data_IF_453023061294
#
_entry.id   IF_453023061294
#
_cell.length_a   1.000
_cell.length_b   1.000
_cell.length_c   1.000
_cell.angle_alpha   90.00
_cell.angle_beta   90.00
_cell.angle_gamma   90.00
#
_symmetry.space_group_name_H-M   'P 1'
#
loop_
_entity.id
_entity.type
_entity.pdbx_description
1 polymer ?
#
# COMPACT_ATOMS: atom_id res chain seq x y z
N UNK A 1 2.48 -18.06 -0.79
CA UNK A 1 2.24 -16.85 0.39
C UNK A 1 1.12 -16.18 0.02
N UNK A 2 0.09 -16.39 0.64
CA UNK A 2 -1.33 -15.82 1.11
C UNK A 2 -1.42 -14.59 1.99
N UNK A 3 -0.58 -13.58 2.24
CA UNK A 3 -0.02 -12.04 2.90
C UNK A 3 -2.25 -11.60 1.92
N UNK A 4 -2.86 -11.65 2.83
CA UNK A 4 -4.33 -11.69 1.91
C UNK A 4 -4.27 -9.36 2.67
N UNK A 5 -4.40 -8.80 1.14
CA UNK A 5 -3.72 -7.55 0.40
C UNK A 5 -5.55 -7.11 1.71
N UNK A 6 -6.58 -7.79 1.34
CA UNK A 6 -7.53 -6.97 2.27
C UNK A 6 -7.48 -6.76 3.72
N UNK A 7 -6.58 -7.70 4.02
CA UNK A 7 -6.21 -7.90 5.92
C UNK A 7 -5.20 -6.40 6.33
N UNK A 8 -4.63 -6.31 5.28
CA UNK A 8 -3.94 -4.64 5.31
C UNK A 8 -5.25 -3.55 5.37
N UNK A 9 -6.22 -3.39 4.49
CA UNK A 9 -7.20 -2.60 4.36
C UNK A 9 -8.22 -2.67 5.90
N UNK A 10 -8.76 -3.64 6.30
CA UNK A 10 -9.37 -3.56 7.34
C UNK A 10 -8.54 -2.85 8.55
N UNK A 11 -7.67 -2.73 8.61
CA UNK A 11 -6.74 -2.07 9.40
C UNK A 11 -6.57 -0.52 9.15
N UNK A 12 -7.34 0.32 7.91
CA UNK A 12 -7.79 1.38 8.29
C UNK A 12 -9.17 1.91 8.75
N UNK A 13 -8.94 2.02 10.23
CA UNK A 13 -9.71 2.44 11.08
C UNK A 13 -10.47 4.05 10.71
N UNK A 14 -10.77 4.11 9.67
CA UNK A 14 -11.48 5.44 9.02
C UNK A 14 -12.54 5.24 10.14
N UNK A 15 -12.81 5.68 10.66
CA UNK A 15 -13.55 6.11 12.03
C UNK A 15 -14.98 5.54 12.16
N UNK A 16 -15.09 4.49 13.00
CA UNK A 16 -16.87 3.73 13.36
C UNK A 16 -16.73 2.20 13.87
N UNK A 17 -15.99 1.25 13.57
CA UNK A 17 -15.34 -0.08 14.39
C UNK A 17 -14.36 0.11 14.96
N UNK A 18 -14.33 -0.51 16.26
CA UNK A 18 -13.96 -0.28 17.69
C UNK A 18 -12.16 -0.87 17.75
N UNK A 19 -11.33 -0.97 16.27
CA UNK A 19 -10.01 -1.14 16.27
C UNK A 19 -9.34 0.28 16.44
N UNK A 20 -8.70 0.40 17.57
CA UNK A 20 -7.68 1.78 17.91
C UNK A 20 -6.89 1.96 16.43
N UNK A 21 -7.09 3.22 16.04
CA UNK A 21 -6.04 3.48 14.84
C UNK A 21 -4.83 3.48 15.15
N UNK A 22 -4.07 2.86 14.24
CA UNK A 22 -2.38 2.12 14.45
C UNK A 22 -1.66 3.41 14.58
N UNK A 23 -2.04 4.37 14.35
CA UNK A 23 -1.08 5.77 15.15
C UNK A 23 -1.22 5.94 16.82
N UNK A 24 -3.02 5.95 16.95
CA UNK A 24 -2.85 5.58 18.57
C UNK A 24 -2.33 4.59 19.47
N UNK A 25 -2.40 3.31 18.35
CA UNK A 25 -1.55 1.79 19.46
C UNK A 25 -0.02 2.16 19.42
N UNK A 26 0.72 2.78 18.49
CA UNK A 26 2.03 3.15 18.41
C UNK A 26 2.16 4.50 19.00
N UNK A 27 1.86 5.13 19.72
CA UNK A 27 1.49 6.63 20.42
C UNK A 27 0.81 6.28 22.23
N UNK A 28 0.47 4.67 22.41
CA UNK A 28 0.20 4.00 23.64
C UNK A 28 1.15 4.01 24.49
N UNK A 29 1.58 4.69 25.96
CA UNK A 29 2.21 4.09 26.40
C UNK A 29 2.71 2.86 26.66
N UNK A 30 2.36 1.83 26.89
CA UNK A 30 1.78 0.74 26.83
C UNK A 30 2.16 -0.12 25.82
N UNK A 31 2.37 0.40 24.66
CA UNK A 31 2.99 -0.58 23.67
C UNK A 31 3.96 -1.35 23.54
N UNK A 32 4.14 -2.37 22.98
CA UNK A 32 5.16 -3.30 22.56
C UNK A 32 6.28 -3.16 21.47
N UNK A 33 5.76 -1.78 20.91
CA UNK A 33 6.35 -0.86 20.12
C UNK A 33 7.05 0.47 20.38
N UNK A 34 6.84 0.44 21.45
CA UNK A 34 7.09 1.56 22.81
C UNK A 34 8.06 1.32 23.58
N UNK A 35 9.49 0.34 22.97
CA UNK A 35 10.75 0.34 23.49
C UNK A 35 11.63 1.22 24.15
N UNK A 36 11.03 2.41 24.90
CA UNK A 36 11.73 3.38 25.84
C UNK A 36 12.49 4.08 24.31
N UNK A 37 12.91 3.95 22.97
CA UNK A 37 13.57 5.01 22.21
C UNK A 37 12.54 5.69 21.50
N UNK A 38 11.04 5.94 21.72
CA UNK A 38 10.57 6.52 21.61
C UNK A 38 9.57 6.82 19.85
N UNK A 39 8.57 7.32 19.44
CA UNK A 39 8.05 7.42 18.44
C UNK A 39 9.19 7.08 16.40
N UNK A 40 10.31 5.71 16.42
CA UNK A 40 11.32 6.10 15.51
C UNK A 40 10.45 6.01 14.09
N UNK A 41 9.40 6.97 13.77
CA UNK A 41 8.90 7.57 12.16
C UNK A 41 8.15 8.51 12.16
N UNK A 42 7.80 8.85 11.28
CA UNK A 42 6.48 9.77 10.78
C UNK A 42 5.30 8.91 10.22
N UNK A 43 3.95 9.01 10.98
CA UNK A 43 3.07 8.61 10.57
C UNK A 43 1.68 9.37 10.21
N UNK A 44 0.97 9.71 9.07
CA UNK A 44 -0.04 10.56 8.74
C UNK A 44 -0.92 9.71 7.92
N UNK A 45 -2.08 9.90 8.32
CA UNK A 45 -3.20 9.74 7.23
C UNK A 45 -4.17 10.80 7.09
N UNK A 46 -4.79 10.67 5.90
CA UNK A 46 -6.39 11.80 5.78
C UNK A 46 -6.89 11.15 4.89
N UNK A 47 -8.43 11.23 5.32
CA UNK A 47 -9.53 10.79 4.55
C UNK A 47 -10.60 12.23 4.32
N UNK A 48 -11.16 12.19 3.27
CA UNK A 48 -12.40 12.82 2.68
C UNK A 48 -13.73 11.72 2.34
N UNK A 49 -14.89 12.46 2.76
CA UNK A 49 -16.10 11.48 2.51
C UNK A 49 -16.86 12.59 1.85
N UNK A 50 -17.41 11.87 0.64
CA UNK A 50 -17.49 13.19 0.28
C UNK A 50 -19.18 12.65 -0.13
N UNK A 51 -20.03 12.97 1.07
CA UNK A 51 -21.80 12.88 0.86
C UNK A 51 -22.04 11.17 1.13
N UNK A 52 -21.16 10.35 1.56
CA UNK A 52 -21.34 9.03 1.60
C UNK A 52 -21.39 8.30 0.21
N UNK A 53 -20.97 9.22 -0.94
CA UNK A 53 -20.90 8.59 -2.20
C UNK A 53 -19.43 8.24 -2.35
N UNK A 54 -18.37 8.40 -1.90
CA UNK A 54 -17.08 8.45 -2.49
C UNK A 54 -16.41 8.50 -1.01
N UNK A 55 -15.53 7.95 -0.71
CA UNK A 55 -14.35 8.32 0.13
C UNK A 55 -12.88 8.19 -0.55
N UNK A 56 -12.10 9.30 -0.03
CA UNK A 56 -10.93 9.26 -0.62
C UNK A 56 -10.12 9.04 0.64
N UNK A 57 -8.76 8.67 0.96
CA UNK A 57 -8.16 8.48 2.27
C UNK A 57 -6.25 8.01 1.45
N UNK A 58 -5.85 9.01 1.88
CA UNK A 58 -4.06 8.66 2.06
C UNK A 58 -3.38 8.08 3.34
N UNK A 59 -2.71 7.44 3.35
CA UNK A 59 -1.90 6.83 4.85
C UNK A 59 -0.65 7.30 4.25
N UNK A 60 0.72 7.55 5.23
CA UNK A 60 1.99 7.54 4.69
C UNK A 60 2.68 7.11 5.67
N UNK A 61 3.47 5.94 5.80
CA UNK A 61 4.35 6.09 7.47
C UNK A 61 5.66 6.03 6.87
N UNK A 62 6.58 6.10 7.49
CA UNK A 62 8.25 5.98 7.28
C UNK A 62 8.60 6.31 8.67
N UNK A 63 9.73 4.80 8.66
CA UNK A 63 10.00 4.64 10.06
C UNK A 63 11.99 5.00 9.46
N UNK A 64 11.97 4.96 10.52
CA UNK A 64 13.79 5.51 10.90
C UNK A 64 14.77 4.63 10.43
N UNK A 65 15.65 4.63 10.08
CA UNK A 65 16.75 3.72 9.84
C UNK A 65 17.32 3.40 10.82
N UNK A 66 17.80 2.10 11.35
CA UNK A 66 18.75 1.98 11.69
C UNK A 66 19.87 2.44 11.63
N UNK A 67 21.24 2.67 12.92
CA UNK A 67 22.80 2.90 12.32
C UNK A 67 23.34 1.96 11.23
N UNK A 68 23.20 0.40 11.80
CA UNK A 68 23.45 -0.63 10.60
C UNK A 68 22.72 -0.71 9.54
N UNK A 69 21.76 0.03 9.46
CA UNK A 69 21.00 -0.25 8.09
C UNK A 69 21.78 1.08 7.43
N UNK A 70 21.82 2.10 8.06
CA UNK A 70 22.42 3.40 7.11
C UNK A 70 23.93 3.11 6.97
N UNK A 71 24.68 1.85 7.65
CA UNK A 71 25.97 1.80 7.36
C UNK A 71 26.36 0.70 6.34
N UNK A 72 24.96 -0.14 5.80
CA UNK A 72 24.51 -1.06 5.04
C UNK A 72 24.69 -0.15 3.73
N UNK A 73 23.47 0.99 3.80
CA UNK A 73 23.02 2.09 2.63
C UNK A 73 24.65 2.80 1.93
N UNK A 74 25.06 2.97 2.56
CA UNK A 74 26.89 3.48 2.36
C UNK A 74 27.54 2.56 1.78
N UNK A 75 27.84 1.12 2.41
CA UNK A 75 28.20 0.45 1.46
C UNK A 75 27.91 -0.18 0.30
N UNK A 76 26.77 -0.31 0.07
CA UNK A 76 25.57 -0.50 -1.12
C UNK A 76 26.30 0.88 -2.03
N UNK A 77 26.13 2.39 -1.55
CA UNK A 77 26.74 2.90 -2.22
C UNK A 77 27.69 3.03 -2.74
N UNK A 78 28.87 3.10 -1.62
CA UNK A 78 30.23 3.23 -2.47
C UNK A 78 30.48 1.13 -3.35
N UNK A 79 30.06 0.71 -3.23
CA UNK A 79 29.65 -0.76 -3.73
C UNK A 79 29.44 -0.22 -5.51
N UNK A 80 28.23 0.21 -5.48
CA UNK A 80 27.63 0.88 -6.65
C UNK A 80 28.56 1.75 -7.28
N UNK A 81 28.56 2.68 -6.48
CA UNK A 81 29.78 3.91 -7.81
C UNK A 81 31.28 3.13 -7.99
N UNK A 82 32.12 1.88 -7.11
CA UNK A 82 32.90 1.61 -7.77
C UNK A 82 32.32 0.53 -9.07
N UNK A 83 31.36 0.28 -9.07
CA UNK A 83 30.66 -0.42 -10.09
C UNK A 83 29.80 0.28 -11.42
N UNK A 84 29.93 1.63 -10.70
CA UNK A 84 29.96 2.80 -12.12
C UNK A 84 27.98 2.16 -12.47
N UNK A 85 27.35 1.75 -11.69
CA UNK A 85 26.16 1.75 -11.29
C UNK A 85 25.25 2.66 -10.62
N UNK A 86 23.89 2.50 -11.22
CA UNK A 86 23.26 3.78 -10.30
C UNK A 86 22.68 3.00 -8.86
N UNK A 87 22.64 4.12 -7.89
CA UNK A 87 22.60 3.34 -6.77
C UNK A 87 21.02 4.15 -6.29
N UNK A 88 20.00 2.90 -6.04
CA UNK A 88 18.51 3.71 -5.78
C UNK A 88 18.19 3.10 -4.48
N UNK A 89 18.40 4.11 -3.89
CA UNK A 89 18.05 3.62 -2.35
C UNK A 89 16.84 2.81 -1.83
N UNK A 90 16.65 2.13 -0.91
CA UNK A 90 15.09 1.39 -0.72
C UNK A 90 14.65 2.16 0.80
N UNK A 91 13.69 2.99 0.98
CA UNK A 91 13.28 3.69 1.66
C UNK A 91 12.42 2.71 3.02
N UNK A 92 12.38 3.10 3.97
CA UNK A 92 11.07 2.91 4.78
C UNK A 92 9.55 2.85 4.85
N UNK A 93 9.82 4.38 3.78
CA UNK A 93 8.29 4.73 4.03
C UNK A 93 7.18 3.95 3.36
N UNK A 94 6.07 4.14 3.55
CA UNK A 94 4.87 2.99 3.01
C UNK A 94 4.08 4.28 2.47
N UNK A 95 3.57 4.48 1.25
CA UNK A 95 2.31 5.35 0.84
C UNK A 95 0.75 4.22 0.57
N UNK A 96 0.00 4.62 0.68
CA UNK A 96 -1.24 4.27 0.62
C UNK A 96 -2.36 5.13 0.09
N UNK A 97 -2.90 4.96 -1.11
CA UNK A 97 -4.41 5.73 -1.52
C UNK A 97 -5.40 5.04 -1.82
N UNK A 98 -6.28 5.41 -1.04
CA UNK A 98 -7.46 4.50 -1.08
C UNK A 98 -8.62 5.20 -2.09
N UNK A 99 -9.65 4.32 -2.72
CA UNK A 99 -10.78 5.01 -3.08
C UNK A 99 -12.22 4.37 -2.38
N UNK A 100 -13.13 4.34 -1.86
CA UNK A 100 -14.21 3.55 -1.88
C UNK A 100 -15.52 4.62 -2.60
N UNK A 101 -16.31 3.82 -2.97
CA UNK A 101 -17.82 4.18 -3.03
C UNK A 101 -18.88 3.38 -3.11
N UNK A 102 -19.04 3.69 -1.36
CA UNK A 102 -20.12 2.97 -0.92
C UNK A 102 -21.82 3.47 -1.18
N UNK A 103 -21.67 4.70 -2.29
CA UNK A 103 -23.26 4.94 -2.95
C UNK A 103 -24.07 3.80 -3.35
N UNK A 104 -23.75 3.08 -3.79
CA UNK A 104 -23.98 1.82 -4.97
C UNK A 104 -24.53 0.53 -4.02
N UNK A 105 -25.61 0.73 -3.40
CA UNK A 105 -26.35 -0.26 -2.68
C UNK A 105 -26.07 -1.46 -3.20
N UNK A 106 -25.80 -1.80 -3.99
CA UNK A 106 -26.13 -3.53 -5.30
C UNK A 106 -24.60 -3.59 -5.55
N UNK A 107 -23.51 -2.44 -5.35
CA UNK A 107 -22.11 -2.73 -6.37
C UNK A 107 -20.82 -1.62 -5.42
N UNK A 108 -20.45 -2.54 -4.59
CA UNK A 108 -19.32 -1.81 -3.83
C UNK A 108 -18.05 -2.17 -4.96
N UNK A 109 -17.58 -1.09 -4.68
CA UNK A 109 -16.05 -0.63 -5.54
C UNK A 109 -15.02 -0.07 -4.46
N UNK A 110 -14.01 -0.74 -4.48
CA UNK A 110 -13.05 -0.37 -3.72
C UNK A 110 -11.81 -0.16 -5.00
N UNK A 111 -10.74 0.67 -5.06
CA UNK A 111 -9.64 0.63 -5.31
C UNK A 111 -8.27 1.51 -4.71
N UNK A 112 -7.09 0.77 -4.41
CA UNK A 112 -5.94 0.98 -3.87
C UNK A 112 -4.77 1.48 -4.85
N UNK A 113 -3.98 2.19 -4.74
CA UNK A 113 -2.68 2.21 -4.74
C UNK A 113 -1.79 2.42 -3.77
N UNK A 114 -0.59 1.19 -4.31
CA UNK A 114 0.35 1.31 -2.67
C UNK A 114 1.80 1.21 -3.36
N UNK A 115 2.46 1.75 -2.53
CA UNK A 115 3.76 2.29 -2.89
C UNK A 115 4.81 1.68 -1.52
N UNK A 116 5.81 0.75 -1.44
CA UNK A 116 7.00 0.70 -0.31
C UNK A 116 8.11 1.34 -0.58
N UNK A 117 9.22 0.97 0.44
CA UNK A 117 10.26 1.58 -0.34
C UNK A 117 10.83 2.98 -0.25
N UNK A 118 9.83 3.57 0.29
CA UNK A 118 9.71 4.82 -0.24
C UNK A 118 10.73 5.87 0.75
N UNK A 119 11.65 6.70 0.02
CA UNK A 119 12.76 7.65 0.53
C UNK A 119 11.75 8.74 0.71
N UNK A 120 11.18 9.61 -0.23
CA UNK A 120 10.90 10.49 -0.24
C UNK A 120 9.39 11.06 -0.74
N UNK A 121 9.05 12.15 -0.77
CA UNK A 121 8.33 12.50 -1.34
C UNK A 121 7.64 12.51 -3.11
N UNK A 122 9.06 12.72 -3.58
CA UNK A 122 9.26 12.52 -5.18
C UNK A 122 8.66 11.30 -5.67
N UNK A 123 9.37 10.09 -4.54
CA UNK A 123 9.16 8.84 -4.98
C UNK A 123 7.75 7.93 -4.78
N UNK A 124 6.95 8.65 -4.26
CA UNK A 124 5.40 8.33 -3.66
C UNK A 124 4.52 7.68 -5.25
N UNK A 125 4.77 8.65 -6.49
CA UNK A 125 4.12 8.19 -7.81
C UNK A 125 5.26 7.94 -8.81
N UNK A 126 6.14 6.89 -8.23
CA UNK A 126 7.23 6.42 -9.53
C UNK A 126 6.71 5.32 -9.23
N UNK A 127 6.75 4.43 -10.41
CA UNK A 127 6.06 3.36 -11.16
C UNK A 127 7.11 2.42 -11.28
N UNK A 128 7.23 1.48 -10.32
CA UNK A 128 8.84 0.42 -10.37
C UNK A 128 7.98 -0.85 -9.48
N UNK A 129 8.77 -1.43 -9.44
CA UNK A 129 8.98 -3.13 -8.75
C UNK A 129 8.32 -2.52 -7.27
N UNK A 130 8.18 -1.94 -6.74
CA UNK A 130 7.73 -1.66 -5.43
C UNK A 130 6.23 -0.35 -5.60
N UNK A 131 5.90 -0.62 -6.80
CA UNK A 131 4.32 0.22 -7.24
C UNK A 131 3.14 -0.97 -7.26
N UNK A 132 2.23 -1.00 -6.69
CA UNK A 132 0.95 -1.80 -6.97
C UNK A 132 -0.88 -1.20 -7.04
N UNK A 133 -1.35 -1.27 -8.05
CA UNK A 133 -2.34 -0.75 -7.92
C UNK A 133 -3.55 -1.89 -8.27
N UNK A 134 -4.66 -1.98 -6.81
CA UNK A 134 -6.12 -3.38 -7.23
C UNK A 134 -6.93 -2.10 -7.40
N UNK A 135 -7.80 -2.58 -8.19
CA UNK A 135 -9.19 -2.41 -8.09
C UNK A 135 -10.53 -3.57 -8.12
N UNK A 136 -11.08 -3.55 -6.83
CA UNK A 136 -12.44 -4.78 -7.21
C UNK A 136 -14.04 -4.08 -6.96
N UNK A 137 -14.63 -4.94 -7.27
CA UNK A 137 -15.82 -4.97 -7.65
C UNK A 137 -16.49 -6.05 -7.09
N UNK A 138 -17.87 -5.54 -5.90
CA UNK A 138 -18.38 -6.71 -5.31
C UNK A 138 -19.75 -6.23 -5.80
N UNK A 139 -20.75 -7.33 -6.73
CA UNK A 139 -21.93 -6.54 -7.14
C UNK A 139 -23.23 -7.97 -6.20
N UNK A 140 -24.07 -7.87 -5.08
CA UNK A 140 -24.96 -8.53 -4.46
C UNK A 140 -25.87 -9.05 -5.51
N UNK A 141 -25.57 -10.45 -5.77
CA UNK A 141 -26.61 -11.27 -6.64
C UNK A 141 -27.42 -11.75 -5.81
N UNK A 142 -27.37 -12.24 -4.59
CA UNK A 142 -28.43 -12.69 -3.44
C UNK A 142 -28.11 -11.76 -2.24
N UNK A 143 -28.71 -12.64 -1.18
CA UNK A 143 -28.26 -11.89 0.56
C UNK A 143 -27.27 -12.86 0.33
N UNK A 144 -26.00 -12.90 1.11
CA UNK A 144 -24.67 -13.09 1.28
C UNK A 144 -24.18 -13.66 0.21
N UNK A 145 -24.52 -13.00 -1.14
CA UNK A 145 -23.45 -13.60 -2.26
C UNK A 145 -23.08 -12.48 -2.99
N UNK A 146 -22.28 -12.89 -3.26
CA UNK A 146 -21.79 -11.43 -4.36
C UNK A 146 -20.75 -12.11 -5.45
N UNK A 147 -20.96 -11.57 -6.57
CA UNK A 147 -20.01 -11.81 -7.53
C UNK A 147 -19.34 -10.28 -7.35
N UNK A 148 -17.57 -10.90 -7.08
CA UNK A 148 -16.34 -10.24 -6.55
C UNK A 148 -15.63 -10.17 -8.08
N UNK A 149 -15.20 -9.22 -8.97
CA UNK A 149 -14.42 -9.08 -9.72
C UNK A 149 -13.27 -8.10 -9.62
N UNK A 150 -12.17 -8.18 -9.72
CA UNK A 150 -10.69 -8.06 -9.03
C UNK A 150 -10.14 -7.66 -10.21
N UNK A 151 -8.92 -6.19 -10.38
CA UNK A 151 -7.79 -6.45 -11.28
C UNK A 151 -6.85 -5.54 -10.19
N UNK A 152 -5.72 -5.97 -10.93
CA UNK A 152 -4.52 -5.53 -10.15
C UNK A 152 -3.68 -5.20 -11.27
N UNK A 153 -2.97 -3.78 -11.29
CA UNK A 153 -1.63 -3.84 -11.71
C UNK A 153 0.00 -3.59 -11.16
N UNK A 154 0.49 -4.26 -11.50
CA UNK A 154 1.73 -4.26 -10.98
C UNK A 154 3.10 -3.78 -11.89
N UNK A 155 3.81 -2.99 -11.74
CA UNK A 155 5.15 -2.79 -12.20
C UNK A 155 6.26 -3.65 -11.89
N UNK A 156 6.42 -3.98 -12.85
CA UNK A 156 8.18 -5.11 -13.37
C UNK A 156 8.88 -4.94 -14.10
N UNK A 157 10.27 -4.70 -13.46
CA UNK A 157 11.82 -4.20 -14.76
C UNK A 157 11.80 -5.58 -15.93
N UNK A 158 11.91 -4.95 -16.95
CA UNK A 158 11.60 -5.78 -18.31
C UNK A 158 13.19 -5.21 -18.89
N UNK A 159 13.78 -6.14 -19.01
CA UNK A 159 15.17 -5.90 -19.26
C UNK A 159 14.63 -5.79 -21.51
N UNK A 160 15.93 -5.02 -21.63
CA UNK A 160 15.40 -4.60 -22.60
C UNK A 160 16.21 -5.62 -23.89
N UNK A 161 15.65 -5.12 -24.73
CA UNK A 161 15.86 -6.36 -26.00
C UNK A 161 16.44 -5.44 -27.09
N UNK A 162 16.64 -6.27 -28.26
CA UNK A 162 17.65 -5.34 -29.56
C UNK A 162 16.43 -4.11 -30.07
N UNK A 163 14.97 -4.20 -29.80
CA UNK A 163 13.76 -3.81 -30.04
C UNK A 163 13.35 -2.72 -29.31
N UNK A 164 13.36 -2.56 -28.36
CA UNK A 164 13.20 -2.23 -26.95
C UNK A 164 13.88 -1.91 -25.87
N UNK A 165 14.13 -0.52 -25.08
CA UNK A 165 14.86 0.06 -23.94
C UNK A 165 14.42 -0.75 -23.05
N UNK A 166 15.24 -1.03 -21.79
CA UNK A 166 14.98 -1.30 -20.51
C UNK A 166 14.24 -0.47 -20.03
N UNK A 167 13.07 -1.06 -18.82
CA UNK A 167 11.80 -0.30 -18.15
C UNK A 167 11.10 -0.96 -17.55
N UNK A 168 10.66 -0.50 -16.87
CA UNK A 168 9.30 -0.71 -16.08
C UNK A 168 7.84 -1.02 -16.63
N UNK A 169 7.47 -2.30 -17.18
CA UNK A 169 6.32 -2.48 -17.94
C UNK A 169 5.11 -2.69 -16.63
N UNK A 170 3.79 -2.21 -17.12
CA UNK A 170 2.59 -2.69 -16.27
C UNK A 170 2.18 -4.18 -16.88
N UNK A 171 2.72 -5.01 -15.36
CA UNK A 171 1.75 -6.41 -15.57
C UNK A 171 0.52 -5.71 -15.06
N UNK A 172 -0.61 -6.80 -15.71
CA UNK A 172 -1.92 -6.67 -15.34
C UNK A 172 -2.30 -8.30 -15.40
N UNK A 173 -3.13 -7.89 -14.43
CA UNK A 173 -3.47 -9.72 -13.75
C UNK A 173 -5.52 -9.32 -13.67
N UNK A 174 -5.93 -10.10 -13.73
CA UNK A 174 -7.44 -9.53 -12.90
C UNK A 174 -8.26 -11.12 -12.87
N UNK A 175 -9.36 -11.12 -11.79
CA UNK A 175 -9.79 -12.30 -11.71
C UNK A 175 -11.15 -11.71 -11.74
N UNK A 176 -12.44 -12.84 -11.57
CA UNK A 176 -13.86 -12.87 -11.69
C UNK A 176 -14.19 -14.25 -10.44
N UNK A 177 -14.88 -14.24 -9.64
CA UNK A 177 -15.21 -15.01 -8.64
C UNK A 177 -16.59 -14.69 -7.56
N UNK A 178 -16.69 -15.88 -7.12
CA UNK A 178 -17.87 -15.78 -5.95
C UNK A 178 -17.45 -15.51 -4.69
N UNK A 179 -18.17 -14.88 -3.67
CA UNK A 179 -17.88 -14.45 -2.30
C UNK A 179 -19.18 -15.03 -1.80
N UNK A 180 -18.97 -15.64 -0.48
CA UNK A 180 -19.96 -15.65 0.68
C UNK A 180 -19.45 -15.00 1.80
N UNK A 181 -20.50 -13.95 1.91
CA UNK A 181 -20.40 -12.76 3.35
C UNK A 181 -21.28 -12.93 4.42
N UNK A 182 -21.24 -13.31 5.51
CA UNK A 182 -22.65 -13.79 6.36
C UNK A 182 -22.03 -12.77 7.75
N UNK A 183 -22.67 -11.87 7.95
CA UNK A 183 -22.78 -11.20 9.06
C UNK A 183 -23.86 -11.66 10.31
N UNK A 184 -22.95 -11.74 11.68
CA UNK A 184 -23.71 -12.34 12.54
C UNK A 184 -23.70 -11.00 13.50
#
# INVERSE_FOLDING_TARGET
MYFDTFYEIERFSLAGQSAMPKGRYLLAEDSPLNDGEGINGVYGELGFDFLGLVTVAGKYEHYSKTDAEKAAEEADLAAAQAAGTEYTPIGKGTFTLLLLVPALETLQFEAYYRRTGITGADDIFKFDDRSMAVAQAKYQMYPFVYLVAQASRRWVFQEGTIDSAAGYEATDDWGVGVEFAYQF
#
